data_IF_426588119224
#
_entry.id   IF_426588119224
#
_cell.length_a   1.000
_cell.length_b   1.000
_cell.length_c   1.000
_cell.angle_alpha   90.00
_cell.angle_beta   90.00
_cell.angle_gamma   90.00
#
_symmetry.space_group_name_H-M   'P 1'
#
loop_
_entity.id
_entity.type
_entity.pdbx_description
1 polymer ?
#
# COMPACT_ATOMS: atom_id res chain seq x y z
N UNK A 1 3.43 5.67 -17.14
CA UNK A 1 3.88 7.09 -17.20
C UNK A 1 2.74 7.48 -17.43
N UNK A 2 2.09 9.25 -16.79
CA UNK A 2 1.28 10.09 -17.33
C UNK A 2 1.89 10.43 -18.46
N UNK A 3 1.70 10.17 -19.51
CA UNK A 3 2.11 11.14 -20.82
C UNK A 3 1.05 11.77 -20.92
N UNK A 4 1.35 13.20 -20.55
CA UNK A 4 0.91 14.42 -20.43
C UNK A 4 1.52 15.39 -21.57
N UNK A 5 1.12 15.65 -23.04
CA UNK A 5 1.06 16.48 -23.70
C UNK A 5 -0.05 16.68 -25.17
N UNK A 6 -1.10 17.10 -24.80
CA UNK A 6 -1.99 17.50 -25.82
C UNK A 6 -1.67 18.89 -26.12
N UNK A 7 -1.04 19.56 -25.91
CA UNK A 7 -0.24 20.65 -26.22
C UNK A 7 0.30 20.82 -27.53
N UNK A 8 1.40 19.43 -27.84
CA UNK A 8 2.00 19.44 -28.89
C UNK A 8 1.65 18.28 -29.64
N UNK A 9 1.77 18.45 -31.21
CA UNK A 9 1.50 17.44 -31.96
C UNK A 9 2.26 16.42 -31.55
N UNK A 10 1.48 15.24 -31.70
CA UNK A 10 1.89 13.38 -31.83
C UNK A 10 2.48 13.04 -32.95
N UNK A 11 3.74 12.36 -32.74
CA UNK A 11 4.21 12.35 -34.38
C UNK A 11 4.46 10.52 -33.66
N UNK A 12 3.85 10.05 -34.87
CA UNK A 12 4.39 8.34 -34.58
C UNK A 12 4.62 7.64 -35.64
N UNK A 13 5.69 6.84 -35.76
CA UNK A 13 6.51 6.11 -36.71
C UNK A 13 5.72 5.03 -36.92
N UNK A 14 5.26 4.60 -38.36
CA UNK A 14 4.62 3.47 -38.41
C UNK A 14 5.64 2.44 -39.69
N UNK A 15 6.01 1.35 -39.00
CA UNK A 15 6.56 0.77 -40.39
C UNK A 15 6.17 -0.78 -40.42
N UNK A 16 5.72 -1.11 -41.38
CA UNK A 16 4.90 -2.47 -41.64
C UNK A 16 5.86 -3.30 -42.77
N UNK A 17 6.23 -4.52 -42.89
CA UNK A 17 6.63 -5.23 -43.78
C UNK A 17 4.87 -6.38 -43.93
N UNK A 18 4.82 -6.66 -45.49
CA UNK A 18 3.87 -7.76 -45.61
C UNK A 18 4.66 -8.37 -46.86
N UNK A 19 4.67 -9.63 -46.48
CA UNK A 19 5.01 -10.79 -47.55
C UNK A 19 3.84 -11.17 -47.77
N UNK A 20 3.88 -11.14 -49.29
CA UNK A 20 2.65 -11.38 -50.43
C UNK A 20 2.46 -12.37 -51.16
N UNK A 21 3.26 -13.35 -50.86
CA UNK A 21 3.70 -14.73 -51.28
C UNK A 21 2.28 -15.63 -50.25
N UNK A 22 1.68 -16.03 -51.41
CA UNK A 22 -0.05 -16.84 -50.78
C UNK A 22 0.67 -18.40 -50.89
N UNK A 23 1.03 -18.67 -50.31
CA UNK A 23 1.41 -19.74 -49.75
C UNK A 23 2.15 -20.55 -50.70
N UNK A 24 3.15 -21.55 -50.13
CA UNK A 24 4.54 -21.72 -50.31
C UNK A 24 5.06 -22.79 -51.96
N UNK A 25 3.74 -22.78 -52.82
CA UNK A 25 3.61 -23.08 -54.10
C UNK A 25 4.14 -22.11 -55.28
N UNK A 26 3.68 -20.52 -54.55
CA UNK A 26 3.67 -19.62 -55.59
C UNK A 26 5.16 -19.13 -56.17
N UNK A 27 5.40 -18.67 -57.35
CA UNK A 27 6.74 -18.11 -57.74
C UNK A 27 6.70 -16.70 -56.80
N UNK A 28 7.87 -17.06 -56.29
CA UNK A 28 8.67 -15.44 -55.46
C UNK A 28 8.70 -14.38 -56.38
N UNK A 29 8.51 -14.40 -57.82
CA UNK A 29 8.56 -13.45 -58.54
C UNK A 29 7.32 -12.68 -58.69
N UNK A 30 6.47 -13.25 -58.61
CA UNK A 30 4.54 -12.85 -59.26
C UNK A 30 4.59 -12.06 -57.55
N UNK A 31 4.88 -12.18 -56.78
CA UNK A 31 4.35 -11.65 -55.76
C UNK A 31 5.75 -10.81 -54.69
N UNK A 32 5.93 -9.56 -55.11
CA UNK A 32 6.65 -8.68 -54.17
C UNK A 32 6.19 -8.37 -52.77
N UNK A 33 7.51 -8.36 -52.16
CA UNK A 33 7.04 -8.21 -50.85
C UNK A 33 6.89 -6.63 -50.37
N UNK A 34 6.08 -5.85 -49.62
CA UNK A 34 6.03 -4.53 -49.40
C UNK A 34 6.24 -4.43 -48.04
N UNK A 35 7.44 -3.65 -48.09
CA UNK A 35 7.84 -2.36 -47.06
C UNK A 35 7.21 -1.13 -46.95
N UNK A 36 6.08 -1.04 -45.75
CA UNK A 36 5.62 0.45 -45.91
C UNK A 36 6.88 1.30 -44.77
N UNK A 37 7.11 2.32 -44.43
CA UNK A 37 7.04 3.10 -43.79
C UNK A 37 6.47 4.41 -44.05
N UNK A 38 5.64 5.25 -42.83
CA UNK A 38 5.06 6.35 -42.53
C UNK A 38 5.08 7.14 -41.21
N UNK A 39 5.13 8.42 -41.05
CA UNK A 39 5.11 9.45 -40.26
C UNK A 39 4.07 10.02 -40.34
N UNK A 40 3.16 9.62 -39.13
CA UNK A 40 1.66 9.82 -38.92
C UNK A 40 1.61 11.31 -37.82
N UNK A 41 1.52 12.56 -38.31
CA UNK A 41 1.44 13.99 -37.51
C UNK A 41 0.03 14.71 -36.81
N UNK A 42 -0.05 14.28 -35.78
CA UNK A 42 -1.62 14.46 -35.15
C UNK A 42 -1.54 15.93 -34.33
N UNK A 43 -2.58 16.42 -35.03
CA UNK A 43 -2.45 18.02 -33.89
C UNK A 43 -4.02 18.24 -33.54
N UNK A 44 -4.32 17.99 -32.15
CA UNK A 44 -5.72 17.97 -32.02
C UNK A 44 -5.87 19.37 -31.54
N UNK A 45 -6.85 20.67 -32.35
CA UNK A 45 -7.10 22.05 -32.51
C UNK A 45 -8.32 21.94 -31.22
N UNK A 46 -9.25 21.11 -31.41
CA UNK A 46 -10.31 21.23 -29.86
C UNK A 46 -10.97 19.64 -29.49
N UNK A 47 -10.89 19.28 -27.93
CA UNK A 47 -10.95 18.09 -27.61
C UNK A 47 -12.65 18.69 -26.79
N UNK A 48 -13.24 19.55 -26.86
CA UNK A 48 -14.38 19.34 -25.64
C UNK A 48 -13.76 19.83 -24.03
N UNK A 49 -13.18 19.77 -24.21
CA UNK A 49 -12.12 20.13 -22.96
C UNK A 49 -11.74 18.81 -21.76
N UNK A 50 -11.28 17.61 -22.90
CA UNK A 50 -11.41 16.59 -22.33
C UNK A 50 -10.01 16.51 -21.43
N UNK A 51 -9.14 17.07 -22.25
CA UNK A 51 -7.62 17.47 -21.28
C UNK A 51 -7.69 17.92 -20.26
N UNK A 52 -8.34 19.14 -19.90
CA UNK A 52 -8.68 20.11 -18.50
C UNK A 52 -9.23 19.06 -17.73
N UNK A 53 -10.06 17.82 -18.16
CA UNK A 53 -11.01 16.95 -17.05
C UNK A 53 -9.81 16.24 -16.65
N UNK A 54 -9.24 15.84 -17.49
CA UNK A 54 -8.33 14.45 -17.48
C UNK A 54 -6.96 14.96 -16.28
N UNK A 55 -6.32 16.72 -16.35
CA UNK A 55 -5.54 17.08 -15.68
C UNK A 55 -6.08 17.11 -14.34
N UNK A 56 -7.53 18.00 -14.47
CA UNK A 56 -8.29 18.18 -13.36
C UNK A 56 -8.31 17.19 -12.17
N UNK A 57 -8.74 15.59 -13.24
CA UNK A 57 -8.71 14.50 -12.44
C UNK A 57 -7.33 13.92 -11.96
N UNK A 58 -6.41 14.02 -12.84
CA UNK A 58 -5.02 13.45 -12.08
C UNK A 58 -4.74 14.72 -10.44
N UNK A 59 -4.65 15.91 -10.86
CA UNK A 59 -4.52 16.56 -9.77
C UNK A 59 -5.17 16.10 -8.52
N UNK A 60 -6.42 16.14 -8.44
CA UNK A 60 -7.39 15.31 -7.81
C UNK A 60 -7.20 14.35 -7.10
N UNK A 61 -6.83 13.12 -8.05
CA UNK A 61 -6.44 11.58 -7.55
C UNK A 61 -4.89 11.83 -6.90
N UNK A 62 -3.89 12.95 -7.43
CA UNK A 62 -2.50 13.39 -6.52
C UNK A 62 -2.95 13.82 -5.33
N UNK A 63 -4.01 14.53 -4.75
CA UNK A 63 -4.30 15.55 -4.07
C UNK A 63 -5.30 14.46 -3.19
N UNK A 64 -5.82 12.94 -3.22
CA UNK A 64 -6.30 12.30 -3.01
C UNK A 64 -5.34 11.17 -1.94
N UNK A 65 -4.32 11.19 -2.99
CA UNK A 65 -3.04 10.57 -2.77
C UNK A 65 -2.61 10.55 -1.23
N UNK A 66 -1.87 12.08 -1.29
CA UNK A 66 -1.33 12.86 -0.37
C UNK A 66 -2.14 12.67 1.01
N UNK A 67 -3.22 12.62 0.76
CA UNK A 67 -4.22 12.94 1.97
C UNK A 67 -4.56 11.32 2.60
N UNK A 68 -4.09 10.38 1.81
CA UNK A 68 -4.22 9.33 2.15
C UNK A 68 -3.28 8.52 2.79
N UNK A 69 -1.99 9.08 2.32
CA UNK A 69 -0.33 8.83 3.16
C UNK A 69 -0.37 9.61 4.63
N UNK A 70 -1.15 11.52 4.51
CA UNK A 70 -1.17 12.05 5.83
C UNK A 70 -2.32 10.80 6.71
N UNK A 71 -3.18 10.63 6.41
CA UNK A 71 -4.34 9.93 7.24
C UNK A 71 -3.47 8.60 7.83
N UNK A 72 -2.41 7.99 7.12
CA UNK A 72 -2.18 6.57 6.87
C UNK A 72 -0.68 7.25 8.55
N UNK A 73 0.18 7.98 8.07
CA UNK A 73 1.00 8.28 8.71
C UNK A 73 0.19 9.18 10.37
N UNK A 74 -0.72 9.55 10.25
CA UNK A 74 -1.28 10.16 11.96
C UNK A 74 -1.96 8.28 12.63
N UNK A 75 -2.74 7.80 11.77
CA UNK A 75 -3.15 6.56 12.12
C UNK A 75 -1.88 5.47 12.80
N UNK A 76 -0.89 5.72 12.24
CA UNK A 76 -0.06 4.73 12.40
C UNK A 76 0.64 4.78 13.85
N UNK A 77 0.90 6.58 13.85
CA UNK A 77 1.16 6.92 14.94
C UNK A 77 0.31 6.79 16.16
N UNK A 78 -0.82 7.38 16.02
CA UNK A 78 -2.08 7.20 17.30
C UNK A 78 -1.35 5.51 17.67
N UNK A 79 -1.62 4.43 16.54
CA UNK A 79 -1.26 3.34 16.94
C UNK A 79 -0.09 3.10 17.73
N UNK A 80 0.98 3.39 17.02
CA UNK A 80 2.09 3.06 18.34
C UNK A 80 1.76 3.69 19.67
N UNK A 81 1.64 4.84 19.77
CA UNK A 81 1.18 5.70 21.19
C UNK A 81 0.34 5.13 21.95
N UNK A 82 -0.83 4.32 21.60
CA UNK A 82 -1.68 4.07 21.91
C UNK A 82 -1.13 2.31 22.36
N UNK A 83 -0.08 1.83 21.75
CA UNK A 83 0.62 0.86 22.18
C UNK A 83 1.33 0.90 23.00
N UNK A 84 2.13 1.52 23.15
CA UNK A 84 3.14 2.05 24.22
C UNK A 84 2.61 2.40 25.50
N UNK A 85 1.29 2.91 25.84
CA UNK A 85 0.78 3.07 27.18
C UNK A 85 -0.13 2.22 26.98
N UNK A 86 -0.41 0.86 26.54
CA UNK A 86 -0.81 -0.46 27.05
C UNK A 86 0.38 -0.87 27.20
N UNK A 87 1.54 -1.10 26.94
CA UNK A 87 2.41 -1.44 27.51
C UNK A 87 3.17 -1.03 28.91
N UNK A 88 2.60 -0.01 28.85
CA UNK A 88 3.63 0.81 29.91
C UNK A 88 2.46 0.46 31.21
N UNK A 89 1.05 0.56 30.86
CA UNK A 89 -0.13 -0.18 31.85
C UNK A 89 0.09 -1.78 32.40
N UNK A 90 0.78 -2.36 31.33
CA UNK A 90 0.30 -4.02 31.81
C UNK A 90 1.73 -4.15 32.30
N UNK A 91 2.89 -3.34 32.06
CA UNK A 91 4.03 -3.60 33.04
C UNK A 91 3.74 -3.45 34.52
N UNK A 92 3.02 -2.05 34.40
CA UNK A 92 2.72 -1.33 35.93
C UNK A 92 2.12 -2.58 36.30
N UNK A 93 0.77 -3.16 35.86
CA UNK A 93 -0.06 -4.26 36.58
C UNK A 93 0.65 -5.43 36.57
N UNK A 94 1.68 -5.76 35.95
CA UNK A 94 2.33 -6.89 36.13
C UNK A 94 3.49 -6.86 37.46
N UNK A 95 3.72 -5.88 37.44
CA UNK A 95 5.03 -5.42 38.87
C UNK A 95 3.64 -5.40 40.45
N UNK A 96 2.53 -5.20 39.91
CA UNK A 96 1.48 -4.85 41.10
C UNK A 96 1.08 -6.14 41.56
N UNK A 97 0.76 -7.12 40.73
CA UNK A 97 0.40 -8.80 40.63
C UNK A 97 1.52 -9.32 41.09
N UNK A 98 3.14 -8.93 40.71
CA UNK A 98 3.94 -9.82 41.55
C UNK A 98 4.18 -9.43 43.11
N UNK A 99 3.77 -8.39 43.21
CA UNK A 99 3.76 -7.98 44.66
C UNK A 99 2.95 -8.38 45.32
N UNK A 100 1.40 -8.37 44.89
CA UNK A 100 0.53 -9.03 45.33
C UNK A 100 1.11 -10.82 45.78
N UNK A 101 1.25 -11.50 44.79
CA UNK A 101 1.78 -12.55 44.73
C UNK A 101 2.59 -13.00 45.85
N UNK A 102 3.82 -12.10 45.93
CA UNK A 102 4.58 -12.79 47.17
C UNK A 102 4.35 -12.14 48.30
N UNK A 103 3.18 -11.16 48.82
CA UNK A 103 2.38 -10.94 49.83
C UNK A 103 1.66 -11.45 50.27
N UNK A 104 1.40 -12.40 49.72
CA UNK A 104 -0.13 -13.59 49.09
C UNK A 104 1.13 -14.66 50.27
N UNK A 105 2.27 -15.05 49.44
CA UNK A 105 2.79 -16.42 49.65
C UNK A 105 3.57 -15.99 50.92
N UNK A 106 4.22 -15.13 51.13
CA UNK A 106 4.16 -14.84 52.68
C UNK A 106 3.47 -14.94 53.88
N UNK A 107 2.24 -14.03 53.57
CA UNK A 107 1.01 -14.60 54.71
C UNK A 107 0.38 -15.88 54.67
N UNK A 108 0.82 -16.73 53.26
CA UNK A 108 0.26 -18.47 53.66
C UNK A 108 1.16 -18.94 54.45
N UNK A 109 2.80 -18.09 54.70
CA UNK A 109 3.66 -19.20 55.32
C UNK A 109 3.27 -19.14 56.45
N UNK A 110 3.32 -17.56 57.26
CA UNK A 110 2.98 -16.85 58.05
C UNK A 110 1.60 -17.63 59.23
N UNK A 111 0.48 -17.93 58.46
CA UNK A 111 -0.34 -18.68 58.70
C UNK A 111 -0.07 -20.26 58.84
N UNK A 112 0.96 -20.71 58.12
CA UNK A 112 1.15 -22.22 58.84
C UNK A 112 1.89 -22.30 59.44
N UNK A 113 3.08 -21.22 60.36
CA UNK A 113 3.78 -21.26 61.04
C UNK A 113 2.69 -21.06 62.56
N UNK A 114 2.02 -20.23 62.02
CA UNK A 114 0.91 -20.09 63.49
C UNK A 114 -0.17 -20.99 63.30
N UNK A 115 -0.44 -21.37 62.93
CA UNK A 115 -1.08 -22.93 62.95
C UNK A 115 -0.22 -24.11 63.51
N UNK A 116 1.23 -24.46 62.90
CA UNK A 116 2.26 -25.21 63.59
C UNK A 116 1.87 -25.08 65.54
N UNK A 117 2.12 -23.88 65.87
CA UNK A 117 2.20 -23.15 67.15
C UNK A 117 1.15 -23.62 67.74
N UNK A 118 0.30 -23.90 67.10
CA UNK A 118 -0.78 -24.04 67.92
C UNK A 118 -1.95 -22.34 68.32
N UNK A 119 -1.92 -21.51 67.68
CA UNK A 119 -1.96 -20.29 67.95
C UNK A 119 -3.04 -20.19 67.13
N UNK A 120 -3.19 -20.47 65.96
CA UNK A 120 -4.54 -20.78 65.20
C UNK A 120 -5.26 -21.82 64.91
N UNK A 121 -6.78 -21.80 65.31
CA UNK A 121 -7.44 -22.75 64.74
C UNK A 121 -8.07 -22.29 63.14
N UNK A 122 -7.83 -23.14 62.43
CA UNK A 122 -8.86 -23.67 61.13
C UNK A 122 -10.02 -23.21 61.39
N UNK A 123 -10.72 -22.80 60.68
CA UNK A 123 -12.52 -22.28 60.78
C UNK A 123 -12.86 -22.55 59.61
#
# INVERSE_FOLDING_TARGET
MPQNHPIFPTVDLVSSYVQNNPSGSAKKSDYEDEFKTGINVSFNIFNGFRNSAQERKMVASYSQAKLQIDDFLIKTRYNIDSQLSRYAAAKETYSVAERSHTNALQLTELYEQEFQLGQKKFA
#
